data_IF_285213814905
#
_entry.id   IF_285213814905
#
_cell.length_a   1.000
_cell.length_b   1.000
_cell.length_c   1.000
_cell.angle_alpha   90.00
_cell.angle_beta   90.00
_cell.angle_gamma   90.00
#
_symmetry.space_group_name_H-M   'P 1'
#
loop_
_entity.id
_entity.type
_entity.pdbx_description
1 polymer ?
#
# COMPACT_ATOMS: atom_id res chain seq x y z
N UNK A 1 2.45 5.90 83.32
CA UNK A 1 1.53 6.80 82.25
C UNK A 1 2.60 6.70 81.19
N UNK A 2 1.92 5.84 80.08
CA UNK A 2 2.12 5.76 78.68
C UNK A 2 3.50 6.56 78.18
N UNK A 3 4.09 5.82 77.09
CA UNK A 3 4.80 5.86 76.27
C UNK A 3 4.55 7.24 74.95
N UNK A 4 5.39 7.16 74.31
CA UNK A 4 5.30 7.43 73.07
C UNK A 4 6.50 7.82 72.22
N UNK A 5 7.52 6.82 71.09
CA UNK A 5 8.28 7.19 70.32
C UNK A 5 8.28 8.01 69.58
N UNK A 6 9.48 8.74 68.91
CA UNK A 6 8.42 9.09 67.79
C UNK A 6 9.41 8.49 66.73
N UNK A 7 8.40 8.07 66.21
CA UNK A 7 8.54 7.18 64.79
C UNK A 7 9.24 8.08 63.95
N UNK A 8 10.53 7.97 63.06
CA UNK A 8 10.88 7.97 61.49
C UNK A 8 9.99 7.88 60.62
N UNK A 9 9.34 8.04 59.75
CA UNK A 9 8.92 8.03 58.66
C UNK A 9 8.95 8.80 57.40
N UNK A 10 9.59 8.28 56.67
CA UNK A 10 9.75 8.75 54.77
C UNK A 10 8.62 9.06 54.90
N UNK A 11 8.70 10.36 53.94
CA UNK A 11 7.59 10.71 53.04
C UNK A 11 8.34 11.00 51.82
N UNK A 12 8.63 10.15 51.18
CA UNK A 12 9.26 9.91 49.64
C UNK A 12 8.66 10.88 48.55
N UNK A 13 9.32 11.96 47.75
CA UNK A 13 9.03 12.22 46.71
C UNK A 13 8.47 11.39 46.00
N UNK A 14 7.43 11.83 44.96
CA UNK A 14 7.12 10.83 43.98
C UNK A 14 6.04 11.90 43.17
N UNK A 15 6.86 13.10 42.70
CA UNK A 15 5.68 13.98 41.63
C UNK A 15 6.21 13.24 39.97
N UNK A 16 4.44 12.67 40.23
CA UNK A 16 4.58 11.75 38.89
C UNK A 16 4.39 12.83 37.62
N UNK A 17 4.63 13.34 36.82
CA UNK A 17 4.53 13.46 35.45
C UNK A 17 4.74 12.33 34.81
N UNK A 18 3.14 11.85 34.49
CA UNK A 18 2.77 10.91 33.40
C UNK A 18 3.10 12.14 32.12
N UNK A 19 3.93 11.94 31.70
CA UNK A 19 4.27 12.54 30.18
C UNK A 19 3.57 11.32 28.98
N UNK A 20 2.26 11.90 28.70
CA UNK A 20 1.45 11.66 27.45
C UNK A 20 2.20 11.54 26.11
N UNK A 21 2.63 10.04 26.82
CA UNK A 21 3.69 9.20 25.12
C UNK A 21 2.67 9.10 24.09
N UNK A 22 2.99 9.97 23.54
CA UNK A 22 1.59 10.53 22.12
C UNK A 22 2.87 10.66 21.11
N UNK A 23 3.54 9.65 20.25
CA UNK A 23 4.28 9.99 19.23
C UNK A 23 5.21 8.94 18.82
N UNK A 24 5.10 8.31 18.08
CA UNK A 24 5.72 7.99 16.73
C UNK A 24 5.32 6.27 16.37
N UNK A 25 4.10 6.61 15.76
CA UNK A 25 3.59 5.34 14.67
C UNK A 25 3.05 5.55 13.34
N UNK A 26 3.08 7.11 13.29
CA UNK A 26 2.32 7.58 11.95
C UNK A 26 3.74 7.71 11.03
N UNK A 27 5.03 8.18 11.33
CA UNK A 27 6.31 8.13 10.74
C UNK A 27 6.69 6.83 9.68
N UNK A 28 7.10 5.84 10.45
CA UNK A 28 7.11 4.72 9.55
C UNK A 28 6.56 4.80 8.27
N UNK A 29 5.30 4.42 8.52
CA UNK A 29 4.64 4.22 7.73
C UNK A 29 4.55 5.48 6.45
N UNK A 30 4.17 6.18 6.28
CA UNK A 30 4.55 7.72 5.69
C UNK A 30 6.09 7.09 4.93
N UNK A 31 6.75 7.30 6.00
CA UNK A 31 8.61 6.96 5.09
C UNK A 31 8.17 5.93 4.16
N UNK A 32 7.61 4.47 4.45
CA UNK A 32 8.01 3.23 3.38
C UNK A 32 7.08 3.75 2.42
N UNK A 33 5.51 4.29 2.57
CA UNK A 33 4.42 4.52 1.42
C UNK A 33 5.40 5.55 0.57
N UNK A 34 6.11 6.72 1.39
CA UNK A 34 6.69 7.44 0.04
C UNK A 34 8.27 6.51 -0.53
N UNK A 35 8.60 5.98 -0.04
CA UNK A 35 9.90 4.39 -0.45
C UNK A 35 9.35 3.99 -1.41
N UNK A 36 8.21 3.31 -1.25
CA UNK A 36 7.37 2.23 -2.71
C UNK A 36 7.06 3.14 -3.39
N UNK A 37 6.34 4.19 -3.56
CA UNK A 37 6.23 5.13 -4.49
C UNK A 37 7.01 5.37 -5.61
N UNK A 38 8.21 6.20 -4.62
CA UNK A 38 9.49 6.37 -5.20
C UNK A 38 9.93 5.17 -6.39
N UNK A 39 9.61 3.95 -5.69
CA UNK A 39 10.53 2.76 -6.96
C UNK A 39 9.40 2.45 -7.75
N UNK A 40 8.08 2.55 -7.57
CA UNK A 40 7.10 2.50 -8.54
C UNK A 40 7.22 3.28 -9.93
N UNK A 41 7.01 4.51 -9.31
CA UNK A 41 7.09 5.71 -10.53
C UNK A 41 8.63 5.83 -11.08
N UNK A 42 9.94 5.38 -10.45
CA UNK A 42 10.58 4.99 -11.17
C UNK A 42 11.08 3.97 -12.17
N UNK A 43 10.50 3.10 -11.71
CA UNK A 43 9.95 2.11 -12.85
C UNK A 43 9.25 2.60 -13.91
N UNK A 44 8.28 2.63 -13.53
CA UNK A 44 7.24 3.58 -14.89
C UNK A 44 7.69 4.69 -15.63
N UNK A 45 8.09 5.17 -15.29
CA UNK A 45 8.97 6.48 -15.96
C UNK A 45 10.64 6.23 -16.56
N UNK A 46 10.82 4.33 -15.85
CA UNK A 46 11.86 3.84 -17.33
C UNK A 46 10.95 2.82 -18.43
N UNK A 47 9.96 2.58 -18.28
CA UNK A 47 9.09 2.00 -19.48
C UNK A 47 8.11 3.12 -20.40
N UNK A 48 8.05 4.40 -19.88
CA UNK A 48 7.43 5.40 -20.36
C UNK A 48 5.71 4.97 -20.39
N UNK A 49 5.38 4.37 -18.99
CA UNK A 49 3.93 4.01 -18.88
C UNK A 49 2.95 4.95 -18.27
N UNK A 50 3.70 5.67 -17.35
CA UNK A 50 2.91 7.23 -16.69
C UNK A 50 4.27 8.36 -16.59
N UNK A 51 4.73 8.90 -17.56
CA UNK A 51 5.96 10.06 -17.54
C UNK A 51 5.26 11.01 -16.76
N UNK A 52 4.16 11.14 -15.80
CA UNK A 52 3.20 12.00 -15.44
C UNK A 52 3.43 11.82 -13.68
N UNK A 53 3.23 11.05 -13.45
CA UNK A 53 3.17 10.46 -12.23
C UNK A 53 4.57 10.58 -10.99
N UNK A 54 3.83 11.47 -9.77
CA UNK A 54 4.75 11.82 -9.29
C UNK A 54 4.86 10.75 -8.42
N UNK A 55 5.71 10.65 -7.29
CA UNK A 55 5.55 10.24 -5.66
C UNK A 55 4.59 10.69 -4.60
N UNK A 56 4.50 11.67 -4.45
CA UNK A 56 3.16 12.46 -4.12
C UNK A 56 1.79 11.44 -4.44
N UNK A 57 1.65 11.76 -5.30
CA UNK A 57 0.17 10.87 -5.82
C UNK A 57 0.17 9.37 -5.76
N UNK A 58 1.40 8.93 -6.23
CA UNK A 58 1.29 7.67 -6.30
C UNK A 58 1.73 7.16 -4.72
N UNK A 59 1.59 7.74 -3.96
CA UNK A 59 1.84 7.37 -2.17
C UNK A 59 0.78 7.56 -1.76
N UNK A 60 -0.08 8.90 -2.11
CA UNK A 60 -1.30 8.67 -2.23
C UNK A 60 -2.46 8.00 -2.63
N UNK A 61 -2.08 7.47 -3.50
CA UNK A 61 -3.06 5.81 -4.21
C UNK A 61 -3.02 4.85 -3.70
N UNK A 62 -1.65 4.28 -3.65
CA UNK A 62 -1.47 2.97 -2.99
C UNK A 62 -0.52 2.92 -1.80
N UNK A 63 -0.14 4.18 -0.72
CA UNK A 63 -0.40 3.66 0.61
C UNK A 63 1.24 3.19 1.01
N UNK A 64 1.13 1.79 1.51
CA UNK A 64 1.94 0.92 2.02
C UNK A 64 1.89 -0.59 1.14
N UNK A 65 0.95 -0.62 1.20
CA UNK A 65 0.37 -2.28 0.48
C UNK A 65 -0.43 -2.08 -0.79
N UNK A 66 -0.95 -1.15 -1.33
CA UNK A 66 -1.89 -0.92 -2.23
C UNK A 66 -3.26 -1.73 -1.98
N UNK A 67 -3.91 -2.05 -0.80
CA UNK A 67 -4.66 -2.79 -0.30
C UNK A 67 -5.75 -2.95 -2.07
N UNK A 68 -6.31 -1.94 -2.20
CA UNK A 68 -7.24 -2.52 -3.25
C UNK A 68 -6.82 -3.33 -4.26
N UNK A 69 -5.65 -3.32 -4.81
CA UNK A 69 -4.84 -3.82 -5.70
C UNK A 69 -4.46 -5.25 -5.27
N UNK A 70 -3.70 -5.15 -3.79
CA UNK A 70 -3.56 -6.79 -3.52
C UNK A 70 -4.45 -7.73 -2.93
N UNK A 71 -5.44 -7.16 -2.72
CA UNK A 71 -7.00 -7.59 -1.89
C UNK A 71 -7.52 -8.77 -3.29
N UNK A 72 -7.16 -8.03 -4.49
CA UNK A 72 -8.25 -8.46 -5.73
C UNK A 72 -7.44 -9.56 -6.07
N UNK A 73 -6.60 -9.93 -5.56
CA UNK A 73 -5.63 -11.24 -6.15
C UNK A 73 -5.66 -12.52 -4.44
N UNK A 74 -6.64 -12.14 -3.96
CA UNK A 74 -7.06 -12.95 -2.19
C UNK A 74 -8.03 -14.27 -2.58
N UNK A 75 -8.24 -14.27 -4.19
CA UNK A 75 -9.29 -15.14 -4.52
C UNK A 75 -8.82 -14.97 -5.75
N UNK A 76 -10.15 -16.72 -6.53
CA UNK A 76 -10.30 -16.07 -8.02
C UNK A 76 -11.02 -14.94 -8.17
N UNK A 77 -9.92 -14.02 -9.06
CA UNK A 77 -10.47 -12.69 -9.40
C UNK A 77 -12.33 -12.73 -10.34
N UNK A 78 -13.36 -11.75 -9.51
CA UNK A 78 -14.48 -11.89 -9.92
C UNK A 78 -14.52 -11.40 -11.35
N UNK A 79 -15.28 -11.29 -12.24
CA UNK A 79 -15.41 -10.52 -13.41
C UNK A 79 -15.28 -8.74 -12.73
N UNK A 80 -16.33 -8.43 -11.63
CA UNK A 80 -16.11 -7.28 -11.58
C UNK A 80 -14.47 -6.71 -11.25
N UNK A 81 -13.56 -7.74 -10.76
CA UNK A 81 -12.49 -7.73 -9.99
C UNK A 81 -11.30 -6.96 -11.11
N UNK A 82 -11.27 -7.85 -12.21
CA UNK A 82 -10.68 -7.78 -13.65
C UNK A 82 -11.12 -6.69 -14.30
N UNK A 83 -12.37 -5.84 -14.20
CA UNK A 83 -12.44 -4.66 -14.61
C UNK A 83 -12.21 -3.94 -14.05
N UNK A 84 -11.82 -3.91 -12.06
CA UNK A 84 -11.11 -2.42 -11.54
C UNK A 84 -9.93 -2.71 -11.87
N UNK A 85 -9.27 -3.84 -12.19
CA UNK A 85 -8.02 -3.84 -12.51
C UNK A 85 -7.31 -3.72 -13.73
N UNK A 86 -7.86 -3.96 -14.85
CA UNK A 86 -7.88 -4.54 -16.23
C UNK A 86 -8.45 -3.17 -17.08
N UNK A 87 -9.13 -2.69 -16.36
CA UNK A 87 -10.54 -1.65 -16.92
C UNK A 87 -11.78 -2.16 -17.45
N UNK A 88 -12.65 -1.03 -17.71
CA UNK A 88 -14.30 -1.52 -17.50
C UNK A 88 -14.61 -2.05 -18.77
N UNK A 89 -15.00 -3.01 -18.94
CA UNK A 89 -15.91 -3.24 -19.94
C UNK A 89 -17.58 -3.61 -19.69
N UNK A 90 -18.18 -2.79 -18.76
CA UNK A 90 -19.36 -2.43 -18.53
C UNK A 90 -19.86 -2.06 -19.61
N UNK A 91 -20.98 -2.32 -20.09
CA UNK A 91 -21.31 -3.20 -21.69
C UNK A 91 -21.63 -1.46 -22.40
N UNK A 92 -20.97 -0.17 -22.37
CA UNK A 92 -21.10 1.26 -22.72
C UNK A 92 -20.19 1.52 -23.17
N UNK A 93 -18.65 0.71 -23.22
CA UNK A 93 -17.82 1.13 -24.12
C UNK A 93 -16.49 -0.28 -23.91
N UNK A 94 -16.70 -0.74 -24.82
CA UNK A 94 -15.28 -1.87 -24.94
C UNK A 94 -13.98 -0.84 -24.61
N UNK A 95 -13.46 -1.02 -23.31
CA UNK A 95 -12.17 -0.91 -23.38
C UNK A 95 -10.93 -1.68 -23.47
N UNK A 96 -10.11 -1.57 -24.54
CA UNK A 96 -9.26 -2.37 -24.95
C UNK A 96 -8.26 -2.39 -24.20
N UNK A 97 -8.03 -3.44 -23.38
CA UNK A 97 -6.47 -3.98 -22.53
C UNK A 97 -5.71 -4.16 -23.32
N UNK A 98 -4.41 -3.05 -23.09
CA UNK A 98 -3.31 -2.35 -23.75
C UNK A 98 -1.94 -3.30 -22.92
N UNK A 99 -0.79 -3.56 -23.98
CA UNK A 99 -0.08 -4.28 -23.48
C UNK A 99 0.29 -3.14 -21.80
N UNK A 100 0.66 -1.79 -22.52
CA UNK A 100 0.87 -0.37 -21.93
C UNK A 100 -0.17 -0.91 -20.13
N UNK A 101 -0.75 -1.21 -20.20
CA UNK A 101 -2.18 -1.22 -18.98
C UNK A 101 -1.70 -2.25 -18.42
N UNK A 102 -1.57 -3.29 -18.73
CA UNK A 102 -0.73 -4.85 -18.50
C UNK A 102 0.37 -4.55 -17.29
N UNK A 103 1.44 -3.82 -18.23
CA UNK A 103 2.39 -3.59 -17.66
C UNK A 103 2.60 -2.69 -16.44
N UNK A 104 1.94 -1.69 -16.82
CA UNK A 104 1.57 -0.96 -15.48
C UNK A 104 0.71 -2.03 -14.23
N UNK A 105 0.11 -2.17 -14.13
CA UNK A 105 -0.44 -3.50 -12.73
C UNK A 105 0.63 -4.43 -12.74
N UNK A 106 1.53 -4.49 -13.61
CA UNK A 106 2.07 -5.44 -13.72
C UNK A 106 3.29 -4.62 -12.23
N UNK A 107 3.75 -3.87 -12.67
CA UNK A 107 4.84 -3.02 -11.99
C UNK A 107 4.16 -2.72 -10.80
N UNK A 108 2.89 -2.30 -10.70
CA UNK A 108 2.42 -2.07 -9.40
C UNK A 108 2.26 -3.40 -8.22
N UNK A 109 2.09 -4.53 -8.85
CA UNK A 109 2.10 -5.86 -8.16
C UNK A 109 3.38 -6.05 -7.82
N UNK A 110 4.14 -6.14 -8.55
CA UNK A 110 5.93 -6.29 -8.52
C UNK A 110 6.17 -5.47 -6.98
N UNK A 111 5.66 -4.06 -6.72
CA UNK A 111 6.16 -3.26 -6.13
C UNK A 111 5.29 -3.25 -4.33
N UNK A 112 4.26 -3.85 -4.64
CA UNK A 112 3.63 -3.53 -3.46
C UNK A 112 3.38 -5.25 -3.08
N UNK A 113 2.53 -6.14 -3.67
CA UNK A 113 2.52 -7.34 -3.32
C UNK A 113 3.38 -8.58 -4.68
N UNK A 114 4.58 -8.43 -4.09
CA UNK A 114 5.04 -9.27 -5.22
C UNK A 114 4.94 -10.98 -5.26
N UNK A 115 4.24 -11.04 -4.28
CA UNK A 115 3.71 -12.70 -3.80
C UNK A 115 2.76 -13.08 -5.03
N UNK A 116 2.01 -11.99 -5.18
CA UNK A 116 1.03 -11.99 -6.03
C UNK A 116 1.43 -12.03 -7.40
N UNK A 117 2.87 -12.01 -7.99
CA UNK A 117 3.26 -11.68 -9.21
C UNK A 117 2.84 -12.78 -10.57
N UNK A 118 3.10 -13.80 -9.50
CA UNK A 118 2.77 -15.24 -10.55
C UNK A 118 1.25 -15.08 -11.30
N UNK A 119 0.65 -15.49 -10.00
CA UNK A 119 -0.67 -15.04 -10.34
C UNK A 119 -1.48 -14.59 -11.00
N UNK A 120 -0.89 -12.65 -11.31
CA UNK A 120 -1.20 -11.85 -12.15
C UNK A 120 -0.39 -12.40 -13.52
N UNK A 121 0.26 -13.22 -13.75
CA UNK A 121 0.99 -13.49 -14.92
C UNK A 121 0.45 -14.76 -15.58
N UNK A 122 -0.64 -15.72 -14.28
CA UNK A 122 -1.33 -16.62 -14.59
C UNK A 122 -2.88 -15.50 -15.37
N UNK A 123 -2.83 -14.77 -14.84
CA UNK A 123 -4.24 -13.58 -15.36
C UNK A 123 -3.93 -13.36 -16.44
N UNK A 124 -3.33 -12.37 -16.61
CA UNK A 124 -2.38 -12.37 -18.13
C UNK A 124 -2.66 -13.16 -19.36
N UNK A 125 -2.58 -14.57 -19.56
CA UNK A 125 -1.79 -15.40 -20.43
C UNK A 125 -3.49 -15.51 -20.41
N UNK A 126 -4.15 -15.50 -19.33
CA UNK A 126 -6.34 -16.23 -20.06
C UNK A 126 -6.11 -14.93 -20.70
N UNK A 127 -6.01 -13.63 -21.09
CA UNK A 127 -6.82 -12.93 -21.15
C UNK A 127 -6.26 -12.47 -22.78
N UNK A 128 -5.68 -13.36 -23.39
CA UNK A 128 -5.33 -13.15 -24.77
C UNK A 128 -6.58 -13.26 -25.42
N UNK A 129 -6.74 -12.72 -26.95
CA UNK A 129 -5.18 -12.03 -27.63
C UNK A 129 -5.86 -10.52 -26.98
N UNK A 130 -4.74 -10.08 -26.78
CA UNK A 130 -4.57 -8.43 -26.41
C UNK A 130 -4.38 -7.62 -28.06
N UNK A 131 -4.97 -6.80 -28.20
CA UNK A 131 -4.98 -6.28 -29.66
C UNK A 131 -3.48 -5.49 -29.25
N UNK A 132 -2.98 -6.03 -30.71
CA UNK A 132 -1.79 -5.10 -30.74
C UNK A 132 -1.72 -3.89 -31.32
N UNK A 133 -1.31 -2.93 -30.66
CA UNK A 133 -1.18 -1.56 -31.18
C UNK A 133 -0.44 -1.24 -32.74
#
# INVERSE_FOLDING_TARGET
>A
MKLSELRVSHLLASFSVAALVISGCASSDDDEAQRLAGQLVSSLHSEDLAPRLTVDVAAALYGTDAATVCEAFDGPLSSAERIILLGNPSGRRPKTITTDSVSYVRLVVETYCPERSEYLADVVDELDPFESQ
#
